data_IF_789023256271
#
_entry.id   IF_789023256271
#
_cell.length_a   1.000
_cell.length_b   1.000
_cell.length_c   1.000
_cell.angle_alpha   90.00
_cell.angle_beta   90.00
_cell.angle_gamma   90.00
#
_symmetry.space_group_name_H-M   'P 1'
#
loop_
_entity.id
_entity.type
_entity.pdbx_description
1 polymer ?
#
# COMPACT_ATOMS: atom_id res chain seq x y z
N UNK A 1 60.75 -3.59 8.65
CA UNK A 1 59.90 -4.31 7.55
C UNK A 1 58.25 -4.74 8.19
N UNK A 2 57.90 -3.42 8.04
CA UNK A 2 56.62 -3.68 8.16
C UNK A 2 55.74 -2.53 7.51
N UNK A 3 55.91 -2.00 6.35
CA UNK A 3 55.54 -1.38 5.45
C UNK A 3 54.08 -1.88 4.18
N UNK A 4 53.81 -3.56 4.34
CA UNK A 4 53.06 -4.05 3.54
C UNK A 4 51.47 -4.46 4.36
N UNK A 5 51.37 -4.09 5.44
CA UNK A 5 49.95 -4.03 5.82
C UNK A 5 48.82 -3.14 5.71
N UNK A 6 49.31 -1.98 5.67
CA UNK A 6 48.82 -0.77 5.62
C UNK A 6 47.95 -0.98 4.38
N UNK A 7 48.72 -0.86 2.76
CA UNK A 7 47.93 -1.03 1.54
C UNK A 7 47.09 -1.85 1.51
N UNK A 8 47.32 -2.97 2.07
CA UNK A 8 45.89 -4.14 1.91
C UNK A 8 44.58 -3.79 2.44
N UNK A 9 44.99 -3.44 3.56
CA UNK A 9 43.34 -2.74 4.50
C UNK A 9 42.57 -1.38 3.53
N UNK A 10 43.48 -0.78 3.25
CA UNK A 10 43.29 0.44 2.48
C UNK A 10 42.32 -0.33 0.88
N UNK A 11 42.56 -0.96 0.01
CA UNK A 11 41.98 -1.73 -0.69
C UNK A 11 41.20 -2.41 -0.75
N UNK A 12 41.24 -3.46 0.13
CA UNK A 12 40.02 -4.13 0.81
C UNK A 12 38.29 -3.30 1.40
N UNK A 13 39.02 -2.41 2.06
CA UNK A 13 37.80 -0.96 1.98
C UNK A 13 37.16 -0.61 0.92
N UNK A 14 38.14 -0.24 -0.01
CA UNK A 14 37.50 0.47 -1.36
C UNK A 14 36.71 -0.34 -1.84
N UNK A 15 37.18 -1.93 -1.87
CA UNK A 15 36.77 -2.66 -3.14
C UNK A 15 35.17 -2.83 -2.28
N UNK A 16 35.11 -3.41 -1.21
CA UNK A 16 33.77 -3.09 -0.25
C UNK A 16 32.89 -1.60 -0.84
N UNK A 17 33.54 -0.29 -1.02
CA UNK A 17 32.76 0.60 -0.72
C UNK A 17 32.45 0.43 -2.19
N UNK A 18 33.26 0.14 -3.52
CA UNK A 18 33.17 0.09 -4.40
C UNK A 18 31.35 -1.04 -5.57
N UNK A 19 31.96 -1.89 -4.31
CA UNK A 19 30.01 -2.92 -4.64
C UNK A 19 28.80 -2.15 -4.06
N UNK A 20 28.99 -1.54 -3.24
CA UNK A 20 27.98 -0.64 -2.52
C UNK A 20 27.34 0.53 -3.28
N UNK A 21 27.98 0.79 -3.76
CA UNK A 21 27.69 2.13 -5.05
C UNK A 21 27.50 1.32 -6.13
N UNK A 22 27.62 0.51 -6.43
CA UNK A 22 27.63 -0.15 -7.56
C UNK A 22 25.50 0.10 -7.85
N UNK A 23 24.71 0.21 -7.32
CA UNK A 23 23.44 -0.96 -7.10
C UNK A 23 22.57 0.69 -7.48
N UNK A 24 23.07 1.56 -7.93
CA UNK A 24 21.47 2.57 -8.46
C UNK A 24 21.58 2.91 -9.73
N UNK A 25 20.66 2.01 -10.06
CA UNK A 25 19.69 2.21 -11.43
C UNK A 25 18.39 1.63 -11.30
N UNK A 26 17.71 1.68 -10.44
CA UNK A 26 16.33 0.69 -10.30
C UNK A 26 15.60 1.35 -10.96
N UNK A 27 15.13 0.91 -12.18
CA UNK A 27 14.28 1.32 -12.84
C UNK A 27 12.85 1.95 -12.44
N UNK A 28 12.22 3.06 -12.38
CA UNK A 28 11.03 2.98 -12.09
C UNK A 28 9.69 2.57 -12.86
N UNK A 29 10.05 1.68 -13.69
CA UNK A 29 9.02 1.37 -14.39
C UNK A 29 8.56 0.00 -13.94
N UNK A 30 7.49 -0.34 -14.02
CA UNK A 30 5.99 -1.47 -13.32
C UNK A 30 6.19 -2.22 -15.11
N UNK A 31 6.73 -3.72 -14.66
CA UNK A 31 6.54 -4.32 -15.53
C UNK A 31 4.84 -4.63 -15.67
N UNK A 32 4.22 -4.83 -16.40
CA UNK A 32 2.51 -5.49 -16.51
C UNK A 32 2.29 -6.58 -15.77
N UNK A 33 3.44 -7.42 -15.66
CA UNK A 33 2.96 -8.85 -14.60
C UNK A 33 3.27 -8.12 -12.91
N UNK A 34 4.20 -7.18 -13.04
CA UNK A 34 4.47 -6.53 -11.35
C UNK A 34 3.02 -5.83 -11.06
N UNK A 35 1.88 -5.35 -11.90
CA UNK A 35 1.24 -4.31 -11.42
C UNK A 35 0.24 -5.57 -10.45
N UNK A 36 -0.06 -4.70 -9.27
CA UNK A 36 -0.72 -5.25 -8.52
C UNK A 36 -2.12 -4.18 -7.71
N UNK A 37 -3.03 -4.93 -7.70
CA UNK A 37 -4.33 -4.17 -7.23
C UNK A 37 -4.37 -3.44 -5.89
N UNK A 38 -4.75 -2.10 -5.99
CA UNK A 38 -4.79 -0.88 -5.23
C UNK A 38 -3.39 -0.36 -5.00
N UNK A 39 -2.52 -0.77 -6.29
CA UNK A 39 -0.99 -0.36 -6.12
C UNK A 39 -1.64 1.61 -6.52
N UNK A 40 -1.41 2.46 -6.47
CA UNK A 40 -0.80 4.02 -7.11
C UNK A 40 -0.01 3.99 -8.27
N UNK A 41 -0.68 4.29 -9.46
CA UNK A 41 0.11 4.30 -10.69
C UNK A 41 -0.44 5.55 -11.59
N UNK A 42 1.02 5.86 -12.41
CA UNK A 42 1.17 7.37 -13.34
C UNK A 42 1.09 6.20 -14.59
N UNK A 43 0.06 6.34 -15.07
CA UNK A 43 0.12 5.75 -16.79
C UNK A 43 0.21 6.38 -17.87
N UNK A 44 1.57 6.37 -18.88
CA UNK A 44 1.51 7.23 -19.88
C UNK A 44 1.01 6.53 -20.92
N UNK A 45 0.12 7.23 -21.52
CA UNK A 45 -0.96 6.75 -22.75
C UNK A 45 -0.14 6.43 -24.36
N UNK A 46 -0.41 5.59 -25.16
CA UNK A 46 -0.18 5.58 -26.36
C UNK A 46 -0.40 7.26 -27.40
N UNK A 47 -1.50 7.44 -26.63
CA UNK A 47 -1.85 8.96 -27.38
C UNK A 47 -1.05 10.16 -26.62
N UNK A 48 -0.09 9.93 -25.53
CA UNK A 48 0.80 10.94 -25.28
C UNK A 48 0.20 11.64 -23.31
N UNK A 49 -1.45 11.16 -23.83
CA UNK A 49 -1.69 11.80 -22.10
C UNK A 49 -1.25 10.88 -20.81
N UNK A 50 -1.03 11.50 -20.16
CA UNK A 50 -0.96 11.23 -18.63
C UNK A 50 -1.92 11.12 -17.50
N UNK A 51 -2.08 10.03 -17.31
CA UNK A 51 -3.22 9.87 -16.25
C UNK A 51 -2.74 9.15 -15.03
N UNK A 52 -3.29 9.49 -14.13
CA UNK A 52 -3.26 9.16 -12.34
C UNK A 52 -4.09 8.93 -11.40
N UNK A 53 -4.33 7.27 -11.38
CA UNK A 53 -4.85 6.68 -10.23
C UNK A 53 -4.68 5.50 -9.62
N UNK A 54 -5.51 5.00 -8.96
CA UNK A 54 -5.61 3.56 -8.19
C UNK A 54 -5.62 2.61 -9.11
N UNK A 55 -4.96 1.52 -9.41
CA UNK A 55 -5.69 0.01 -9.82
C UNK A 55 -6.67 -0.90 -8.83
N UNK A 56 -8.04 -0.73 -9.58
CA UNK A 56 -8.63 -1.57 -8.71
C UNK A 56 -9.18 -3.14 -9.66
N UNK A 57 -8.65 -3.38 -10.76
CA UNK A 57 -8.70 -4.12 -11.20
C UNK A 57 -7.72 -4.63 -12.70
N UNK A 58 -7.06 -5.80 -12.10
CA UNK A 58 -6.57 -6.49 -13.51
C UNK A 58 -7.33 -7.77 -14.39
N UNK A 59 -7.30 -6.99 -15.43
CA UNK A 59 -7.98 -8.18 -16.39
C UNK A 59 -6.28 -8.90 -17.48
N UNK A 60 -6.85 -9.38 -18.10
CA UNK A 60 -5.55 -10.55 -19.04
C UNK A 60 -5.05 -9.28 -19.81
N UNK A 61 -5.70 -8.56 -20.73
CA UNK A 61 -5.48 -7.68 -21.63
C UNK A 61 -5.85 -6.00 -21.17
N UNK A 62 -6.14 -5.68 -20.42
CA UNK A 62 -7.22 -4.52 -19.48
C UNK A 62 -6.74 -4.49 -18.31
N UNK A 63 -6.55 -3.00 -17.85
CA UNK A 63 -6.75 -2.75 -16.88
C UNK A 63 -7.54 -1.80 -16.07
N UNK A 64 -8.02 -1.98 -15.03
CA UNK A 64 -9.20 -0.90 -14.70
C UNK A 64 -8.35 0.08 -13.56
N UNK A 65 -8.30 1.52 -13.80
CA UNK A 65 -7.73 2.16 -12.93
C UNK A 65 -9.24 3.34 -12.50
N UNK A 66 -9.45 3.60 -11.03
CA UNK A 66 -9.98 4.54 -11.07
C UNK A 66 -9.07 6.00 -10.98
N UNK A 67 -9.35 7.14 -11.68
CA UNK A 67 -8.58 8.64 -12.12
C UNK A 67 -8.98 9.48 -10.78
N UNK A 68 -7.40 9.96 -10.25
CA UNK A 68 -7.85 11.21 -9.29
C UNK A 68 -8.78 12.55 -9.91
N UNK A 69 -8.72 12.68 -11.46
CA UNK A 69 -9.39 13.70 -12.00
C UNK A 69 -10.98 13.45 -11.78
N UNK A 70 -11.72 12.54 -12.01
CA UNK A 70 -13.30 12.50 -11.94
C UNK A 70 -13.52 10.94 -11.07
N UNK A 71 -12.74 10.61 -10.24
CA UNK A 71 -12.98 9.40 -9.16
C UNK A 71 -13.87 8.53 -9.86
N UNK A 72 -13.84 8.20 -11.45
CA UNK A 72 -14.33 7.21 -12.13
C UNK A 72 -13.16 5.49 -12.53
N UNK A 73 -13.80 4.83 -12.66
CA UNK A 73 -13.34 3.95 -12.79
C UNK A 73 -13.09 3.61 -14.76
N UNK A 74 -11.96 3.59 -15.20
CA UNK A 74 -11.70 3.67 -16.49
C UNK A 74 -10.74 2.55 -17.09
N UNK A 75 -11.63 2.08 -17.51
CA UNK A 75 -10.65 0.49 -18.16
C UNK A 75 -10.10 0.96 -19.68
N UNK A 76 -8.27 0.58 -19.45
CA UNK A 76 -7.21 0.25 -20.46
C UNK A 76 -6.80 -0.47 -21.00
N UNK A 77 -6.57 -0.42 -22.27
CA UNK A 77 -6.12 -1.77 -23.03
C UNK A 77 -4.33 -1.53 -22.56
N UNK A 78 -3.64 -2.70 -22.24
CA UNK A 78 -2.64 -2.66 -22.38
C UNK A 78 -1.56 -1.92 -23.69
N UNK A 79 -2.27 -2.58 -24.89
CA UNK A 79 -1.74 -1.75 -26.08
C UNK A 79 -2.16 0.11 -25.76
N UNK A 80 -2.96 0.60 -25.53
CA UNK A 80 -2.95 1.81 -25.21
C UNK A 80 -1.73 2.65 -23.99
N UNK A 81 -1.41 1.27 -23.24
CA UNK A 81 -0.32 2.01 -22.30
C UNK A 81 0.74 1.65 -22.74
N UNK A 82 1.90 2.73 -22.77
CA UNK A 82 3.28 2.90 -23.69
C UNK A 82 3.93 2.66 -22.14
N UNK A 83 3.67 3.03 -20.88
CA UNK A 83 4.41 2.64 -19.70
C UNK A 83 3.44 2.59 -17.97
N UNK A 84 4.02 2.24 -17.42
CA UNK A 84 3.46 2.54 -15.97
C UNK A 84 4.40 2.77 -15.51
N UNK A 85 4.40 3.58 -14.04
CA UNK A 85 5.20 4.26 -13.32
C UNK A 85 4.34 4.12 -11.93
N UNK A 86 5.38 4.18 -10.83
CA UNK A 86 4.48 4.11 -9.57
C UNK A 86 4.12 6.05 -9.23
N UNK A 87 2.72 5.82 -9.18
CA UNK A 87 2.17 7.38 -8.21
C UNK A 87 3.40 7.82 -7.51
N UNK A 88 3.78 9.38 -7.27
CA UNK A 88 4.49 9.42 -5.96
C UNK A 88 3.50 9.89 -5.33
N UNK A 89 1.88 9.61 -5.18
CA UNK A 89 0.57 10.11 -4.25
C UNK A 89 0.46 8.68 -4.08
N UNK A 90 0.19 8.45 -2.66
CA UNK A 90 -1.36 7.48 -2.82
C UNK A 90 -2.51 7.67 -2.18
N UNK A 91 -3.20 6.90 -3.59
CA UNK A 91 -4.68 6.85 -3.13
C UNK A 91 -5.62 6.05 -2.27
N UNK A 92 -7.03 6.92 -2.23
CA UNK A 92 -7.56 5.41 -1.67
C UNK A 92 -8.24 4.55 -3.09
N UNK A 93 -9.01 3.66 -2.95
CA UNK A 93 -9.91 3.04 -3.49
C UNK A 93 -10.99 4.13 -4.60
N UNK A 94 -11.06 5.20 -4.42
CA UNK A 94 -12.07 6.27 -5.20
C UNK A 94 -11.02 7.25 -5.37
N UNK A 95 -10.13 7.11 -5.65
CA UNK A 95 -8.46 7.91 -5.79
C UNK A 95 -8.77 9.03 -5.64
N UNK A 96 -8.99 9.19 -4.09
CA UNK A 96 -8.65 10.53 -3.26
C UNK A 96 -7.81 10.50 -2.88
N UNK A 97 -6.56 11.26 -2.89
CA UNK A 97 -5.12 11.53 -2.02
C UNK A 97 -5.49 11.02 -0.80
N UNK A 98 -4.32 10.30 -0.07
CA UNK A 98 -4.47 10.05 1.40
C UNK A 98 -3.16 10.73 1.83
N UNK A 99 -2.86 12.22 2.29
CA UNK A 99 -1.90 12.73 2.86
C UNK A 99 -0.88 12.05 3.99
N UNK A 100 0.39 12.51 3.88
CA UNK A 100 1.27 11.65 5.00
C UNK A 100 1.01 12.24 6.54
N UNK A 101 0.21 12.95 6.84
CA UNK A 101 -0.50 13.35 8.45
C UNK A 101 -1.38 12.15 8.48
N UNK A 102 -2.36 11.28 7.63
CA UNK A 102 -2.87 11.00 7.76
C UNK A 102 -2.12 9.34 8.08
N UNK A 103 -1.61 9.11 7.07
CA UNK A 103 -0.78 8.15 7.02
C UNK A 103 0.23 7.35 8.22
N UNK A 104 0.53 9.16 8.83
CA UNK A 104 1.45 8.74 9.82
C UNK A 104 0.64 8.74 11.39
N UNK A 105 -0.78 9.09 11.29
CA UNK A 105 -1.87 8.44 12.34
C UNK A 105 -1.98 7.67 12.68
N UNK A 106 -2.03 6.52 11.03
CA UNK A 106 -2.09 5.45 11.37
C UNK A 106 -0.68 4.38 11.26
N UNK A 107 -0.23 4.50 11.44
CA UNK A 107 1.48 4.51 11.45
C UNK A 107 1.78 3.61 12.78
N UNK A 108 1.94 2.61 12.80
CA UNK A 108 2.55 1.71 14.32
C UNK A 108 4.57 1.74 14.17
N UNK A 109 4.76 1.45 15.26
CA UNK A 109 6.52 1.17 15.14
C UNK A 109 6.67 -0.23 15.39
N UNK A 110 6.15 -1.57 15.16
CA UNK A 110 5.93 -2.74 15.63
C UNK A 110 7.29 -3.24 14.36
N UNK A 111 6.86 -2.92 13.22
CA UNK A 111 7.80 -3.73 12.19
C UNK A 111 9.27 -2.76 12.30
N UNK A 112 9.11 -1.90 12.94
CA UNK A 112 10.24 -0.71 13.25
C UNK A 112 11.41 -1.80 13.98
N UNK A 113 10.67 -1.92 15.21
CA UNK A 113 11.31 -2.57 16.27
C UNK A 113 11.90 -4.40 15.89
N UNK A 114 10.92 -5.29 15.13
CA UNK A 114 11.06 -6.56 15.24
C UNK A 114 12.67 -6.59 14.02
N UNK A 115 12.06 -6.09 13.16
CA UNK A 115 13.08 -6.44 11.77
C UNK A 115 14.32 -6.18 11.99
N UNK A 116 14.95 -4.89 12.72
CA UNK A 116 16.17 -4.51 13.25
C UNK A 116 16.66 -5.76 13.95
N UNK A 117 15.66 -6.38 15.26
CA UNK A 117 16.17 -7.21 15.67
C UNK A 117 16.53 -8.67 14.85
N UNK A 118 15.94 -8.97 13.83
CA UNK A 118 16.12 -10.39 12.97
C UNK A 118 17.08 -9.80 12.11
N UNK A 119 16.92 -8.62 11.81
CA UNK A 119 18.31 -8.40 10.89
C UNK A 119 19.86 -8.48 11.52
N UNK A 120 19.48 -8.26 12.87
CA UNK A 120 21.17 -8.24 13.87
C UNK A 120 21.52 -9.68 13.37
N UNK A 121 20.34 -10.40 13.93
CA UNK A 121 20.97 -11.91 14.10
C UNK A 121 21.37 -12.29 13.02
N UNK A 122 20.43 -12.42 12.07
CA UNK A 122 20.93 -13.17 10.98
C UNK A 122 22.06 -12.24 10.12
N UNK A 123 22.42 -10.98 10.50
CA UNK A 123 23.63 -10.21 10.06
C UNK A 123 24.92 -10.82 10.29
N UNK A 124 24.58 -11.01 11.85
CA UNK A 124 25.40 -11.89 12.85
C UNK A 124 25.99 -13.14 12.47
N UNK A 125 25.10 -14.16 12.06
CA UNK A 125 25.29 -15.26 11.69
C UNK A 125 26.06 -15.67 10.51
N UNK A 126 25.49 -14.44 9.57
CA UNK A 126 26.21 -14.55 7.92
C UNK A 126 28.00 -13.48 8.31
N UNK A 127 27.88 -13.07 8.90
CA UNK A 127 28.96 -12.58 9.30
C UNK A 127 30.36 -13.54 9.88
N UNK A 128 29.53 -14.60 10.72
CA UNK A 128 30.20 -15.29 11.22
C UNK A 128 30.92 -16.30 10.53
N UNK A 129 29.73 -16.42 9.71
CA UNK A 129 29.84 -17.49 8.19
C UNK A 129 30.74 -17.39 7.19
N UNK A 130 31.45 -16.42 6.94
CA UNK A 130 31.58 -15.05 6.28
C UNK A 130 33.05 -15.41 7.13
N UNK A 131 33.25 -14.72 8.15
CA UNK A 131 34.56 -14.47 8.59
C UNK A 131 34.94 -15.20 9.41
N UNK A 132 34.71 -16.71 9.56
CA UNK A 132 35.12 -17.67 10.04
C UNK A 132 36.21 -18.71 8.95
N UNK A 133 35.90 -18.83 7.82
CA UNK A 133 37.34 -19.09 6.79
C UNK A 133 38.19 -18.16 6.47
N UNK A 134 38.15 -17.05 6.92
CA UNK A 134 38.93 -15.75 6.30
C UNK A 134 39.95 -15.83 7.89
N UNK A 135 39.41 -16.41 9.20
CA UNK A 135 39.76 -16.12 9.88
C UNK A 135 40.93 -17.30 10.08
N UNK A 136 40.48 -18.43 10.18
CA UNK A 136 41.16 -20.02 9.91
C UNK A 136 42.31 -19.74 8.91
N UNK A 137 42.60 -18.64 8.00
CA UNK A 137 43.70 -18.18 6.69
C UNK A 137 44.29 -17.37 7.46
N UNK A 138 44.00 -16.02 8.25
CA UNK A 138 44.74 -15.12 8.51
C UNK A 138 45.18 -14.75 9.91
N UNK A 139 44.40 -15.88 10.97
CA UNK A 139 44.65 -15.62 12.31
C UNK A 139 43.47 -14.05 13.19
N UNK A 140 43.47 -13.02 11.98
CA UNK A 140 43.08 -11.51 12.65
C UNK A 140 41.95 -11.19 11.22
N UNK A 141 40.15 -10.42 10.86
CA UNK A 141 39.94 -10.50 12.78
C UNK A 141 39.41 -11.43 12.94
N UNK A 142 39.19 -11.76 13.99
CA UNK A 142 38.35 -12.58 15.07
C UNK A 142 36.92 -12.76 13.99
N UNK A 143 35.96 -13.71 14.07
CA UNK A 143 35.01 -14.47 13.48
C UNK A 143 33.53 -13.48 13.91
N UNK A 144 33.54 -13.17 15.26
CA UNK A 144 32.69 -12.55 16.22
C UNK A 144 32.67 -10.96 15.74
N UNK A 145 34.10 -10.53 15.26
CA UNK A 145 33.96 -9.28 15.17
C UNK A 145 33.44 -8.92 13.51
N UNK A 146 33.54 -9.87 12.44
CA UNK A 146 32.87 -9.81 11.52
C UNK A 146 31.43 -10.10 11.69
N UNK A 147 30.90 -10.73 12.64
CA UNK A 147 29.49 -11.00 13.00
C UNK A 147 29.09 -9.71 13.62
N UNK A 148 29.84 -9.21 14.67
CA UNK A 148 29.36 -7.82 15.21
C UNK A 148 28.98 -7.04 14.23
N UNK A 149 30.03 -6.59 12.93
CA UNK A 149 29.78 -5.45 11.92
C UNK A 149 28.43 -6.09 10.96
N UNK A 150 28.66 -7.41 10.76
CA UNK A 150 27.17 -7.95 10.00
C UNK A 150 25.91 -7.47 10.76
N UNK A 151 25.99 -8.28 12.05
CA UNK A 151 24.53 -7.51 12.70
C UNK A 151 24.37 -5.58 12.77
N UNK A 152 25.24 -5.10 12.78
CA UNK A 152 24.99 -3.41 12.46
C UNK A 152 24.33 -3.45 11.07
N UNK A 153 24.79 -4.18 10.20
CA UNK A 153 24.67 -3.70 8.58
C UNK A 153 23.22 -4.04 8.82
N UNK A 154 23.21 -5.63 8.97
CA UNK A 154 21.59 -6.67 8.82
C UNK A 154 20.45 -5.69 9.64
N UNK A 155 20.61 -4.89 11.01
CA UNK A 155 19.70 -4.21 11.72
C UNK A 155 19.52 -3.34 11.10
N UNK A 156 20.35 -1.97 10.39
CA UNK A 156 20.14 -0.84 9.31
C UNK A 156 19.05 -1.66 8.33
N UNK A 157 19.83 -2.23 7.82
CA UNK A 157 18.99 -3.04 6.07
C UNK A 157 17.71 -3.61 6.87
N UNK A 158 17.26 -4.29 7.96
CA UNK A 158 16.06 -4.46 7.96
C UNK A 158 15.08 -3.61 8.68
N UNK A 159 15.89 -2.92 9.08
CA UNK A 159 15.11 -1.36 9.81
C UNK A 159 14.48 -0.40 8.49
N UNK A 160 15.13 0.11 7.28
CA UNK A 160 14.73 0.67 6.98
C UNK A 160 13.48 -0.28 5.66
N UNK A 161 13.41 -1.81 5.84
CA UNK A 161 12.91 -2.56 5.52
C UNK A 161 11.11 -2.46 6.35
N UNK A 162 11.12 -2.69 7.56
CA UNK A 162 10.93 -2.93 8.28
C UNK A 162 9.51 -1.40 8.45
N UNK A 163 10.36 0.16 7.90
CA UNK A 163 9.56 1.31 7.71
C UNK A 163 9.11 1.34 6.99
N UNK A 164 9.09 0.29 5.86
CA UNK A 164 8.52 0.90 4.50
C UNK A 164 7.01 -0.42 4.61
N UNK A 165 7.01 -1.83 5.19
CA UNK A 165 6.00 -2.22 5.72
C UNK A 165 4.93 -1.64 6.74
N UNK A 166 5.69 -1.10 7.76
CA UNK A 166 5.09 0.21 8.54
C UNK A 166 4.05 0.84 8.01
N UNK A 167 4.50 2.01 6.57
CA UNK A 167 3.95 2.49 5.95
C UNK A 167 2.87 2.34 5.12
N UNK A 168 3.18 1.22 4.75
CA UNK A 168 2.55 0.56 3.72
C UNK A 168 0.86 0.03 4.26
N UNK A 169 1.23 -0.98 5.43
CA UNK A 169 -0.05 -1.01 6.45
C UNK A 169 -0.75 0.16 7.03
N UNK A 170 0.25 1.29 7.14
CA UNK A 170 -0.96 2.17 7.34
C UNK A 170 -1.69 2.72 6.32
N UNK A 171 -1.43 2.41 5.28
CA UNK A 171 -1.74 3.41 3.68
C UNK A 171 -3.05 2.30 3.57
N UNK A 172 -2.68 0.72 4.00
CA UNK A 172 -4.07 -0.17 3.76
C UNK A 172 -5.11 0.02 4.88
N UNK A 173 -4.72 0.52 5.78
CA UNK A 173 -5.20 0.78 6.89
C UNK A 173 -6.41 1.97 6.88
N UNK A 174 -5.65 3.06 6.13
CA UNK A 174 -6.60 4.16 5.65
C UNK A 174 -7.22 3.76 4.61
N UNK A 175 -7.22 3.39 3.78
CA UNK A 175 -7.96 2.67 2.88
C UNK A 175 -9.08 1.99 2.93
N UNK A 176 -8.93 1.34 3.87
CA UNK A 176 -10.48 0.16 5.28
C UNK A 176 -10.88 1.54 5.84
N UNK A 177 -10.35 2.24 6.14
CA UNK A 177 -11.37 2.96 7.61
C UNK A 177 -12.05 3.63 6.35
N UNK A 178 -11.84 4.02 5.11
CA UNK A 178 -12.42 4.93 4.05
C UNK A 178 -13.72 4.32 3.66
N UNK A 179 -13.20 3.23 3.13
CA UNK A 179 -14.34 2.23 2.44
C UNK A 179 -15.23 2.02 3.23
N UNK A 180 -15.04 1.90 4.26
CA UNK A 180 -15.82 0.89 5.51
C UNK A 180 -16.95 2.20 6.09
N UNK A 181 -16.28 3.36 6.24
CA UNK A 181 -16.93 4.91 6.59
C UNK A 181 -18.05 5.16 5.19
N UNK A 182 -17.65 5.02 3.69
CA UNK A 182 -18.34 5.19 2.57
C UNK A 182 -19.71 4.22 2.32
N UNK A 183 -19.23 2.89 2.93
CA UNK A 183 -20.18 1.87 2.72
C UNK A 183 -21.29 2.08 3.55
N UNK A 184 -20.65 2.48 5.42
CA UNK A 184 -21.70 2.67 6.42
C UNK A 184 -22.80 3.94 6.09
N UNK A 185 -22.01 4.76 5.22
CA UNK A 185 -22.74 6.13 4.41
C UNK A 185 -24.44 5.84 3.48
N UNK A 186 -23.51 4.68 3.15
CA UNK A 186 -24.42 4.29 1.45
C UNK A 186 -25.75 3.72 2.75
N UNK A 187 -25.17 2.44 3.28
CA UNK A 187 -26.18 1.71 4.26
C UNK A 187 -27.42 2.85 4.59
N UNK A 188 -26.54 4.09 6.11
CA UNK A 188 -27.49 4.63 6.51
C UNK A 188 -28.55 5.43 4.95
N UNK A 189 -28.01 6.44 4.26
CA UNK A 189 -28.84 6.59 3.28
C UNK A 189 -29.95 5.39 2.66
N UNK A 190 -29.05 4.49 2.21
CA UNK A 190 -30.26 3.15 1.77
C UNK A 190 -31.66 3.01 2.92
N UNK A 191 -31.11 2.98 4.03
CA UNK A 191 -32.18 2.54 5.36
C UNK A 191 -33.29 3.79 5.62
N UNK A 192 -32.92 5.05 5.61
CA UNK A 192 -33.04 6.55 5.61
C UNK A 192 -34.39 6.48 4.04
N UNK A 193 -33.90 6.23 3.16
CA UNK A 193 -34.97 5.78 1.88
C UNK A 193 -35.93 4.58 2.05
N UNK A 194 -35.74 3.42 2.61
CA UNK A 194 -36.71 2.58 2.85
C UNK A 194 -37.53 3.12 4.07
N UNK A 195 -37.16 3.78 5.19
CA UNK A 195 -38.12 4.45 6.15
C UNK A 195 -38.99 5.35 5.53
N UNK A 196 -38.90 6.60 4.72
CA UNK A 196 -39.39 7.33 3.85
C UNK A 196 -40.23 6.50 3.26
N UNK A 197 -40.08 5.38 2.60
CA UNK A 197 -41.06 4.29 1.48
C UNK A 197 -42.14 3.75 2.53
N UNK A 198 -41.77 3.48 3.66
CA UNK A 198 -42.77 3.02 4.72
C UNK A 198 -43.43 3.84 5.27
N UNK A 199 -43.11 5.36 5.23
CA UNK A 199 -43.59 6.16 5.87
C UNK A 199 -45.32 6.65 5.06
N UNK A 200 -44.33 6.61 3.59
CA UNK A 200 -45.46 7.03 2.49
C UNK A 200 -46.93 5.64 2.51
N UNK A 201 -46.45 4.99 2.48
CA UNK A 201 -47.41 3.56 2.62
C UNK A 201 -47.96 3.57 3.63
N UNK A 202 -47.58 3.80 5.27
CA UNK A 202 -48.57 3.77 6.08
C UNK A 202 -49.74 4.88 5.92
N UNK A 203 -49.21 6.01 5.21
CA UNK A 203 -50.20 7.60 5.31
C UNK A 203 -50.91 7.09 4.15
N UNK A 204 -50.77 5.76 3.05
CA UNK A 204 -51.54 5.50 2.20
C UNK A 204 -52.61 4.97 2.60
N UNK A 205 -52.22 4.11 3.32
CA UNK A 205 -53.08 2.68 4.11
C UNK A 205 -54.15 3.53 4.95
N UNK A 206 -53.17 4.77 5.69
CA UNK A 206 -54.27 5.79 6.63
C UNK A 206 -55.42 6.45 5.90
N UNK A 207 -55.18 6.74 4.60
CA UNK A 207 -56.19 7.69 3.88
C UNK A 207 -57.19 6.42 3.40
N UNK A 208 -56.62 5.23 3.35
CA UNK A 208 -57.78 4.32 2.33
C UNK A 208 -59.02 3.83 3.20
N UNK A 209 -58.23 4.03 4.92
CA UNK A 209 -59.05 3.33 5.40
C UNK A 209 -59.60 4.42 6.37
N UNK A 210 -59.24 5.73 6.08
CA UNK A 210 -60.75 6.88 6.37
C UNK A 210 -61.92 6.56 5.06
N UNK A 211 -61.09 6.87 3.85
CA UNK A 211 -62.12 6.61 2.98
C UNK A 211 -63.07 5.77 3.29
N UNK A 212 -62.48 4.24 3.57
CA UNK A 212 -63.45 3.34 3.58
C UNK A 212 -64.75 3.35 5.13
N UNK A 213 -63.89 3.67 6.23
CA UNK A 213 -64.88 4.50 6.66
C UNK A 213 -65.89 5.23 6.83
N UNK A 214 -65.29 6.60 5.92
CA UNK A 214 -66.57 7.34 5.48
C UNK A 214 -67.94 6.69 4.71
N UNK A 215 -67.21 6.32 3.37
CA UNK A 215 -68.20 5.34 2.86
C UNK A 215 -69.46 4.07 3.37
N UNK A 216 -68.59 3.30 4.69
CA UNK A 216 -69.84 2.85 5.58
C UNK A 216 -70.51 3.89 6.38
N UNK A 217 -69.98 4.98 7.01
CA UNK A 217 -71.00 5.73 7.55
C UNK A 217 -71.98 6.14 6.52
N UNK A 218 -71.35 6.58 5.39
CA UNK A 218 -72.76 6.94 4.22
C UNK A 218 -73.77 5.96 3.95
N UNK A 219 -73.35 4.18 3.72
CA UNK A 219 -73.93 3.43 3.68
C UNK A 219 -75.33 3.37 5.12
N UNK A 220 -74.46 3.62 5.52
CA UNK A 220 -75.37 2.90 7.19
C UNK A 220 -76.20 4.13 7.43
N UNK A 221 -76.28 5.12 7.60
CA UNK A 221 -76.87 6.59 7.81
C UNK A 221 -77.99 6.52 6.48
N UNK A 222 -78.38 5.33 5.07
CA UNK A 222 -79.51 5.89 4.19
C UNK A 222 -80.62 4.62 4.32
N UNK A 223 -80.93 4.86 5.83
CA UNK A 223 -81.81 3.73 6.32
C UNK A 223 -82.64 4.71 6.86
#
# INVERSE_FOLDING_TARGET
MSGYGCHKAVTTILVVLGVLMGGCSASRYLAVPEIEKGQAVRLYLASGAIVEGIIIERGGTELTVVLEEDHQPHVFKFSEIRRVERSPKNYDYQAYPISEAEIEKYRTNRNALVYPVGGAVLGFLSGVAIGLPVWLAADDPPPFFVGGVGAVIGSIYFATRGMRKDREDAIQRVRYIRDRENQLEAEKRAEEERLRELERQKQELLKRLEEKKKRQQESDGSW
#
